data_IF_461616086023
#
_entry.id   IF_461616086023
#
_cell.length_a   1.000
_cell.length_b   1.000
_cell.length_c   1.000
_cell.angle_alpha   90.00
_cell.angle_beta   90.00
_cell.angle_gamma   90.00
#
_symmetry.space_group_name_H-M   'P 1'
#
loop_
_entity.id
_entity.type
_entity.pdbx_description
1 polymer ?
#
# COMPACT_ATOMS: atom_id res chain seq x y z
N UNK A 1 28.52 -40.40 -40.55
CA UNK A 1 29.48 -39.77 -39.45
C UNK A 1 28.69 -38.75 -39.24
N UNK A 2 29.22 -38.18 -37.79
CA UNK A 2 28.94 -37.15 -36.86
C UNK A 2 29.93 -36.13 -37.10
N UNK A 3 29.97 -34.99 -36.49
CA UNK A 3 29.13 -33.47 -35.84
C UNK A 3 28.99 -33.04 -36.88
N UNK A 4 28.75 -31.50 -36.51
CA UNK A 4 27.95 -30.38 -35.39
C UNK A 4 26.91 -29.86 -35.94
N UNK A 5 25.80 -28.89 -35.01
CA UNK A 5 25.63 -28.52 -33.53
C UNK A 5 26.23 -27.28 -33.40
N UNK A 6 24.99 -26.54 -33.21
CA UNK A 6 24.96 -25.18 -32.19
C UNK A 6 25.37 -23.76 -33.42
N UNK A 7 25.27 -22.54 -33.21
CA UNK A 7 25.10 -21.95 -32.05
C UNK A 7 23.73 -20.59 -31.98
N UNK A 8 22.90 -20.39 -30.85
CA UNK A 8 21.66 -19.14 -30.87
C UNK A 8 22.95 -17.93 -31.53
N UNK A 9 21.90 -16.96 -32.28
CA UNK A 9 22.65 -15.87 -32.20
C UNK A 9 21.74 -14.76 -32.25
N UNK A 10 21.88 -14.02 -31.03
CA UNK A 10 20.70 -13.08 -30.51
C UNK A 10 20.51 -11.72 -31.60
N UNK A 11 19.83 -11.22 -32.32
CA UNK A 11 19.81 -10.29 -33.26
C UNK A 11 18.88 -9.25 -32.91
N UNK A 12 19.40 -7.95 -32.05
CA UNK A 12 18.48 -6.56 -31.64
C UNK A 12 18.54 -6.02 -32.92
N UNK A 13 17.97 -5.64 -34.05
CA UNK A 13 17.29 -4.78 -34.56
C UNK A 13 15.85 -4.91 -35.40
N UNK A 14 14.85 -3.71 -35.06
CA UNK A 14 13.91 -3.94 -35.92
C UNK A 14 14.17 -4.24 -37.34
N UNK A 15 14.92 -2.91 -37.90
CA UNK A 15 15.24 -2.37 -39.21
C UNK A 15 15.06 -3.32 -40.35
N UNK A 16 15.38 -4.62 -40.11
CA UNK A 16 15.32 -5.73 -41.25
C UNK A 16 14.06 -5.32 -41.68
N UNK A 17 13.13 -5.81 -41.34
CA UNK A 17 11.61 -6.06 -41.81
C UNK A 17 11.14 -5.43 -43.16
N UNK A 18 11.51 -4.03 -43.07
CA UNK A 18 11.19 -3.16 -44.35
C UNK A 18 11.14 -3.86 -45.61
N UNK A 19 12.28 -4.19 -45.88
CA UNK A 19 12.79 -4.69 -47.94
C UNK A 19 12.65 -6.14 -47.89
N UNK A 20 11.78 -6.46 -47.40
CA UNK A 20 10.81 -7.39 -48.17
C UNK A 20 9.58 -7.65 -48.53
N UNK A 21 8.72 -6.18 -48.45
CA UNK A 21 7.78 -6.11 -49.10
C UNK A 21 7.82 -5.14 -49.88
N UNK A 22 8.40 -4.95 -50.98
CA UNK A 22 8.40 -3.86 -51.99
C UNK A 22 8.65 -4.68 -53.23
N UNK A 23 8.21 -5.78 -53.90
CA UNK A 23 8.52 -6.20 -55.06
C UNK A 23 7.40 -7.37 -55.74
N UNK A 24 6.06 -6.63 -55.79
CA UNK A 24 5.17 -7.29 -56.61
C UNK A 24 3.97 -5.95 -56.93
N UNK A 25 3.47 -6.59 -58.39
CA UNK A 25 3.14 -5.52 -58.72
C UNK A 25 1.90 -5.79 -59.37
N UNK A 26 0.97 -4.39 -59.21
CA UNK A 26 -0.61 -4.54 -60.31
C UNK A 26 -1.56 -4.87 -60.59
N UNK A 27 -2.18 -4.96 -59.83
CA UNK A 27 -3.80 -4.73 -60.60
C UNK A 27 -4.97 -4.97 -59.61
N UNK A 28 -6.46 -4.25 -60.40
CA UNK A 28 -7.44 -4.21 -60.08
C UNK A 28 -7.90 -3.88 -58.36
N UNK A 29 -8.57 -2.22 -58.17
CA UNK A 29 -9.58 -1.86 -57.62
C UNK A 29 -9.81 -2.61 -56.11
N UNK A 30 -9.36 -2.23 -54.97
CA UNK A 30 -9.58 -1.91 -53.76
C UNK A 30 -9.50 -1.06 -52.79
N UNK A 31 -10.04 0.32 -53.69
CA UNK A 31 -9.75 1.63 -52.81
C UNK A 31 -11.33 1.55 -51.95
N UNK A 32 -10.96 1.56 -50.70
CA UNK A 32 -11.70 1.86 -49.36
C UNK A 32 -11.12 1.96 -48.14
N UNK A 33 -10.58 0.96 -48.17
CA UNK A 33 -10.28 0.64 -46.19
C UNK A 33 -8.98 0.88 -45.47
N UNK A 34 -8.30 1.81 -46.34
CA UNK A 34 -6.91 1.72 -45.69
C UNK A 34 -6.73 3.13 -45.03
N UNK A 35 -7.29 3.83 -45.65
CA UNK A 35 -7.29 5.79 -45.04
C UNK A 35 -7.63 5.98 -43.70
N UNK A 36 -7.38 5.10 -43.00
CA UNK A 36 -7.48 5.26 -41.27
C UNK A 36 -6.64 4.28 -40.41
N UNK A 37 -5.56 3.98 -41.13
CA UNK A 37 -4.56 3.36 -39.66
C UNK A 37 -3.45 4.14 -39.81
N UNK A 38 -3.15 5.41 -40.38
CA UNK A 38 -2.08 6.39 -40.30
C UNK A 38 -2.36 7.37 -39.20
N UNK A 39 -3.96 7.91 -38.66
CA UNK A 39 -4.45 8.31 -37.68
C UNK A 39 -3.56 7.91 -36.58
N UNK A 40 -3.49 6.44 -36.44
CA UNK A 40 -3.48 5.41 -35.30
C UNK A 40 -2.00 4.86 -34.67
N UNK A 41 -1.12 5.96 -35.11
CA UNK A 41 0.86 5.91 -34.86
C UNK A 41 1.14 6.72 -34.70
N UNK A 42 0.60 8.06 -34.75
CA UNK A 42 1.34 9.27 -33.85
C UNK A 42 0.92 10.17 -33.11
N UNK A 43 0.38 9.13 -32.22
CA UNK A 43 -0.10 10.16 -30.88
C UNK A 43 0.33 9.99 -29.45
N UNK A 44 2.09 9.79 -29.44
CA UNK A 44 2.62 9.97 -28.44
C UNK A 44 2.32 11.09 -27.37
N UNK A 45 1.45 11.55 -27.18
CA UNK A 45 1.20 12.84 -26.25
C UNK A 45 1.03 11.85 -25.18
N UNK A 46 1.59 12.63 -24.24
CA UNK A 46 2.04 12.24 -23.10
C UNK A 46 0.88 12.75 -21.38
N UNK A 47 -0.25 12.56 -21.70
CA UNK A 47 -1.50 13.12 -21.48
C UNK A 47 -2.53 11.78 -20.77
N UNK A 48 -1.64 10.83 -20.94
CA UNK A 48 -2.53 9.39 -19.87
C UNK A 48 -2.42 10.07 -18.85
N UNK A 49 -3.41 9.74 -18.16
CA UNK A 49 -3.99 10.58 -16.84
C UNK A 49 -3.49 9.41 -15.75
N UNK A 50 -2.42 9.50 -15.13
CA UNK A 50 -2.05 8.32 -14.50
C UNK A 50 -2.72 8.30 -13.42
N UNK A 51 -3.68 7.41 -13.22
CA UNK A 51 -4.27 6.61 -13.17
C UNK A 51 -4.08 5.14 -12.03
N UNK A 52 -2.96 5.69 -11.43
CA UNK A 52 -2.25 4.90 -10.08
C UNK A 52 -3.49 4.51 -9.47
N UNK A 53 -4.44 3.21 -9.47
CA UNK A 53 -5.07 2.72 -8.76
C UNK A 53 -4.47 2.34 -7.64
N UNK A 54 -3.92 3.16 -6.44
CA UNK A 54 -3.17 2.54 -4.89
C UNK A 54 -4.97 1.61 -4.77
N UNK A 55 -4.73 0.23 -5.37
CA UNK A 55 -5.40 -0.71 -3.97
C UNK A 55 -5.05 -0.15 -2.77
N UNK A 56 -5.63 -0.80 -2.27
CA UNK A 56 -5.31 -0.19 -0.55
C UNK A 56 -4.01 -1.03 0.13
N UNK A 57 -3.12 -0.78 -0.18
CA UNK A 57 -1.66 -0.94 -0.06
C UNK A 57 -1.07 -0.75 1.28
N UNK A 58 -0.63 -1.35 2.29
CA UNK A 58 -0.59 -1.20 3.44
C UNK A 58 0.94 -1.66 3.06
N UNK A 59 2.10 -0.61 3.30
CA UNK A 59 4.15 -1.14 3.31
C UNK A 59 4.42 -1.61 4.73
N UNK A 60 5.38 -2.27 4.59
CA UNK A 60 5.88 -2.67 5.82
C UNK A 60 6.37 -2.00 6.73
N UNK A 61 6.55 -0.28 6.12
CA UNK A 61 6.37 1.04 7.66
C UNK A 61 5.28 0.49 8.02
N UNK A 62 3.80 0.69 7.27
CA UNK A 62 2.50 0.42 8.03
C UNK A 62 2.25 -0.44 9.04
N UNK A 63 2.51 -1.58 8.08
CA UNK A 63 2.35 -3.39 8.90
C UNK A 63 3.22 -2.87 10.40
N UNK A 64 4.21 -2.54 10.15
CA UNK A 64 5.15 -2.44 11.76
C UNK A 64 4.85 -1.52 12.77
N UNK A 65 4.16 -0.19 12.06
CA UNK A 65 3.55 0.64 13.06
C UNK A 65 2.58 0.44 13.26
N UNK A 66 1.60 -0.26 12.76
CA UNK A 66 -0.01 -0.58 13.25
C UNK A 66 0.18 -1.73 14.27
N UNK A 67 1.49 -3.28 14.10
CA UNK A 67 1.70 -3.69 14.99
C UNK A 67 2.29 -3.68 16.48
N UNK A 68 3.15 -2.58 16.40
CA UNK A 68 3.97 -2.22 17.11
C UNK A 68 2.61 -1.38 18.35
N UNK A 69 2.15 -0.38 17.48
CA UNK A 69 0.93 0.19 18.31
C UNK A 69 0.11 -0.62 18.93
N UNK A 70 0.07 -1.84 18.14
CA UNK A 70 -1.41 -3.21 19.17
C UNK A 70 -0.51 -4.04 19.79
N UNK A 71 0.68 -4.04 19.88
CA UNK A 71 1.75 -4.82 20.71
C UNK A 71 1.49 -4.10 22.29
N UNK A 72 1.31 -2.54 21.99
CA UNK A 72 1.64 -1.62 23.61
C UNK A 72 -0.02 -1.19 23.86
N UNK A 73 -1.01 -1.63 22.74
CA UNK A 73 -2.16 -1.74 23.40
C UNK A 73 -2.34 -3.14 23.89
N UNK A 74 -2.13 -3.92 23.43
CA UNK A 74 -2.40 -5.09 24.19
C UNK A 74 -1.64 -5.24 25.72
N UNK A 75 -0.38 -4.83 26.14
CA UNK A 75 0.46 -4.59 27.10
C UNK A 75 0.03 -3.77 27.88
N UNK A 76 -0.91 -2.30 27.51
CA UNK A 76 -1.55 -1.89 28.09
C UNK A 76 -3.14 -2.34 28.55
N UNK A 77 -3.55 -3.19 27.81
CA UNK A 77 -4.78 -3.60 28.32
C UNK A 77 -4.55 -4.80 29.56
N UNK A 78 -3.22 -5.87 29.58
CA UNK A 78 -2.97 -6.75 30.24
C UNK A 78 -2.16 -5.93 31.42
N UNK A 79 -1.10 -4.59 31.48
CA UNK A 79 -0.46 -4.23 32.80
C UNK A 79 -0.45 -2.73 33.10
N UNK A 80 -1.60 -2.05 32.40
CA UNK A 80 -1.77 -0.81 32.57
C UNK A 80 -0.47 0.09 31.97
N UNK A 81 -0.70 1.34 32.31
CA UNK A 81 0.80 2.13 31.49
C UNK A 81 2.25 1.58 31.73
N UNK A 82 2.70 0.95 30.56
CA UNK A 82 4.01 0.14 30.95
C UNK A 82 4.83 0.54 29.87
N UNK A 83 5.89 0.90 30.41
CA UNK A 83 7.45 1.49 29.28
C UNK A 83 8.28 0.56 28.55
N UNK A 84 8.32 0.10 27.35
CA UNK A 84 9.11 -1.10 26.68
C UNK A 84 10.12 -0.12 25.64
N UNK A 85 11.32 -0.74 26.15
CA UNK A 85 12.38 -0.79 25.33
C UNK A 85 12.40 -0.59 23.63
N UNK A 86 13.62 -0.20 22.94
CA UNK A 86 12.38 0.27 21.27
C UNK A 86 13.57 -1.76 21.19
N UNK A 87 14.81 -2.27 21.50
CA UNK A 87 15.39 -3.04 21.61
C UNK A 87 14.01 -4.53 21.73
N UNK A 88 13.94 -4.35 22.81
CA UNK A 88 12.91 -5.36 23.42
C UNK A 88 11.35 -5.61 22.30
N UNK A 89 11.08 -4.30 22.18
CA UNK A 89 9.74 -4.57 21.38
C UNK A 89 10.56 -4.90 19.90
N UNK A 90 11.97 -4.56 19.29
CA UNK A 90 12.01 -5.13 17.76
C UNK A 90 12.47 -6.44 17.93
N UNK A 91 12.90 -7.19 19.02
CA UNK A 91 13.22 -8.70 19.54
C UNK A 91 11.04 -9.72 19.79
N UNK A 92 10.60 -8.58 20.20
CA UNK A 92 9.23 -9.40 19.96
C UNK A 92 8.24 -9.18 19.01
N UNK A 93 9.04 -8.29 18.21
CA UNK A 93 7.85 -8.53 17.09
C UNK A 93 8.53 -8.58 15.53
N UNK A 94 9.79 -8.49 15.74
CA UNK A 94 10.66 -9.59 14.43
C UNK A 94 10.70 -8.44 13.97
N UNK A 95 10.69 -6.96 14.40
CA UNK A 95 11.26 -5.86 13.31
C UNK A 95 12.68 -5.03 13.72
N UNK A 96 12.97 -4.75 12.96
CA UNK A 96 14.53 -4.29 13.20
C UNK A 96 14.71 -3.19 14.07
N UNK A 97 15.45 -3.13 14.55
CA UNK A 97 15.59 -1.71 15.49
C UNK A 97 15.75 -0.40 14.83
N UNK A 98 16.76 -0.10 13.82
CA UNK A 98 17.42 0.95 13.27
C UNK A 98 15.68 1.48 12.62
N UNK A 99 14.66 0.93 12.14
CA UNK A 99 13.80 0.80 11.37
C UNK A 99 12.62 1.23 12.11
N UNK A 100 12.83 0.79 13.58
CA UNK A 100 11.64 0.79 14.37
C UNK A 100 11.98 2.02 14.83
N UNK A 101 13.13 2.42 15.42
CA UNK A 101 13.24 3.77 15.73
C UNK A 101 12.63 4.61 14.60
N UNK A 102 12.49 4.82 13.45
CA UNK A 102 12.35 5.26 12.55
C UNK A 102 10.46 5.43 12.29
N UNK A 103 9.97 4.46 12.52
CA UNK A 103 8.33 4.70 12.79
C UNK A 103 8.15 5.10 14.59
N UNK A 104 8.93 4.80 15.39
CA UNK A 104 8.39 5.40 16.90
C UNK A 104 8.90 6.95 16.83
N UNK A 105 9.88 7.58 16.08
CA UNK A 105 9.94 8.55 16.23
C UNK A 105 9.06 9.74 15.53
N UNK A 106 8.51 8.64 14.58
CA UNK A 106 7.20 9.22 13.46
C UNK A 106 5.82 9.57 14.14
N UNK A 107 5.51 8.18 15.21
CA UNK A 107 4.44 8.24 15.72
C UNK A 107 4.64 8.91 17.31
N UNK A 108 5.76 9.11 18.19
CA UNK A 108 5.96 9.95 19.18
C UNK A 108 5.24 11.68 18.46
N UNK A 109 6.22 11.99 17.47
CA UNK A 109 6.11 13.01 16.91
C UNK A 109 4.38 13.38 16.24
N UNK A 110 3.43 12.53 15.88
CA UNK A 110 2.15 12.76 15.93
C UNK A 110 1.43 12.16 16.86
N UNK A 111 1.79 12.28 18.43
CA UNK A 111 1.18 12.18 19.64
C UNK A 111 0.77 10.70 20.17
N UNK A 112 0.98 9.33 19.41
CA UNK A 112 0.37 8.27 19.68
C UNK A 112 0.98 8.07 20.89
N UNK A 113 2.45 7.92 20.88
CA UNK A 113 3.57 7.31 21.60
C UNK A 113 4.43 8.58 22.51
N UNK A 114 4.41 8.46 23.98
CA UNK A 114 5.26 8.96 25.22
C UNK A 114 7.23 8.01 25.10
N UNK A 115 7.69 9.09 25.41
CA UNK A 115 9.43 8.61 25.57
C UNK A 115 9.63 8.92 27.25
N UNK A 116 10.26 8.03 27.65
CA UNK A 116 10.79 8.29 28.77
C UNK A 116 12.39 8.01 28.88
N UNK A 117 13.37 8.62 29.64
CA UNK A 117 15.18 8.13 29.33
C UNK A 117 15.35 7.45 30.89
N UNK A 118 16.77 6.63 31.05
CA UNK A 118 16.51 6.01 32.01
C UNK A 118 16.51 4.68 31.77
N UNK A 119 17.47 3.54 32.91
CA UNK A 119 16.92 2.11 32.62
C UNK A 119 15.76 1.30 32.46
N UNK A 120 15.15 1.96 33.29
CA UNK A 120 13.20 1.44 33.05
C UNK A 120 12.48 2.71 31.83
N UNK A 121 13.11 3.41 31.00
CA UNK A 121 12.87 4.24 29.73
C UNK A 121 12.54 3.41 29.21
N UNK A 122 12.00 4.24 27.67
CA UNK A 122 11.22 3.45 26.79
C UNK A 122 10.54 3.91 26.03
N UNK A 123 9.59 3.25 25.40
CA UNK A 123 8.01 3.64 24.85
C UNK A 123 6.76 3.52 25.26
N UNK A 124 5.78 4.32 25.43
CA UNK A 124 4.48 3.92 26.06
C UNK A 124 3.82 4.31 24.94
N UNK A 125 2.26 4.30 25.33
CA UNK A 125 1.28 5.30 24.26
C UNK A 125 0.95 6.02 25.06
N UNK A 126 1.01 7.31 24.64
CA UNK A 126 0.41 8.66 24.70
C UNK A 126 -1.42 9.05 25.25
N UNK A 127 -2.16 7.79 24.21
CA UNK A 127 -3.25 8.03 24.49
C UNK A 127 -4.02 6.97 24.78
N UNK A 128 -5.40 6.99 25.13
CA UNK A 128 -5.88 5.67 26.13
C UNK A 128 -6.11 4.71 24.56
N UNK A 129 -5.81 3.06 24.23
CA UNK A 129 -5.90 2.36 22.81
C UNK A 129 -7.71 2.70 22.31
N UNK A 130 -8.70 2.71 22.76
CA UNK A 130 -10.14 3.36 23.07
C UNK A 130 -10.06 4.94 22.05
N UNK A 131 -8.77 5.63 22.35
CA UNK A 131 -8.85 7.02 21.64
C UNK A 131 -8.19 6.58 20.23
N UNK A 132 -7.24 5.44 20.33
CA UNK A 132 -6.49 5.50 19.20
C UNK A 132 -7.70 5.00 17.71
N UNK A 133 -7.53 5.30 16.73
CA UNK A 133 -8.02 4.47 15.67
C UNK A 133 -7.24 3.80 14.75
N UNK A 134 -7.46 3.14 14.36
CA UNK A 134 -6.40 2.05 12.61
C UNK A 134 -6.70 3.38 12.18
N UNK A 135 -7.58 4.00 11.30
CA UNK A 135 -7.52 4.87 10.30
C UNK A 135 -6.72 6.03 10.43
N UNK A 136 -6.69 6.16 11.67
CA UNK A 136 -5.73 7.79 12.17
C UNK A 136 -3.77 7.37 11.44
N UNK A 137 -3.85 5.90 12.15
CA UNK A 137 -2.46 5.23 11.92
C UNK A 137 -1.98 4.97 10.81
N UNK A 138 -3.24 4.51 9.60
CA UNK A 138 -2.98 4.29 8.45
C UNK A 138 -3.06 5.77 7.48
N UNK A 139 -3.16 6.75 7.86
CA UNK A 139 -3.53 7.66 7.57
C UNK A 139 -2.08 8.80 7.73
N UNK A 140 -1.53 8.45 8.75
CA UNK A 140 0.15 8.88 9.27
C UNK A 140 1.15 8.31 8.68
N UNK A 141 0.72 6.33 8.26
CA UNK A 141 1.84 6.51 7.78
C UNK A 141 1.96 5.83 6.22
N UNK A 142 0.60 5.58 5.93
CA UNK A 142 0.95 5.71 4.15
C UNK A 142 0.00 6.95 3.17
N UNK A 143 -0.54 7.64 3.98
CA UNK A 143 -1.45 8.82 3.22
C UNK A 143 -2.57 8.92 3.14
N UNK A 144 -3.01 8.92 1.83
CA UNK A 144 -4.46 9.09 1.42
C UNK A 144 -4.39 7.51 1.05
N UNK A 145 -6.03 7.35 1.63
CA UNK A 145 -6.71 6.10 2.29
C UNK A 145 -8.14 6.77 0.68
N UNK A 146 -7.36 7.30 -0.51
CA UNK A 146 -8.45 7.76 -1.42
C UNK A 146 -8.08 7.31 -2.93
N UNK A 147 -8.93 6.24 -3.23
CA UNK A 147 -8.43 5.84 -4.86
C UNK A 147 -8.51 6.70 -6.27
N UNK A 148 -8.93 7.88 -6.11
CA UNK A 148 -8.31 9.25 -6.54
C UNK A 148 -8.16 10.67 -6.32
N UNK A 149 -7.38 11.69 -6.50
CA UNK A 149 -7.37 12.70 -5.67
C UNK A 149 -8.35 13.53 -5.68
N UNK A 150 -9.11 13.64 -6.96
CA UNK A 150 -10.61 14.35 -6.62
C UNK A 150 -11.37 13.95 -5.77
N UNK A 151 -11.65 12.96 -4.94
CA UNK A 151 -12.00 12.50 -3.71
C UNK A 151 -11.32 12.55 -2.37
N UNK A 152 -10.66 12.97 -2.59
CA UNK A 152 -9.42 12.72 -1.19
C UNK A 152 -9.72 14.02 -0.64
N UNK A 153 -9.77 14.17 1.06
CA UNK A 153 -10.20 14.97 1.71
C UNK A 153 -8.97 15.64 2.83
N UNK A 154 -7.44 14.46 2.24
CA UNK A 154 -6.27 15.49 3.12
C UNK A 154 -5.10 16.07 1.96
N UNK A 155 -5.64 15.57 0.86
CA UNK A 155 -4.85 16.10 -0.78
C UNK A 155 -5.81 16.33 -1.29
N UNK A 156 -6.86 16.81 -1.50
CA UNK A 156 -7.72 16.97 -2.96
C UNK A 156 -6.78 18.01 -3.64
N UNK A 157 -6.96 17.14 -5.26
CA UNK A 157 -6.41 17.80 -6.55
C UNK A 157 -7.58 17.88 -7.21
N UNK A 158 -7.56 18.44 -8.09
CA UNK A 158 -8.99 18.47 -8.81
C UNK A 158 -8.75 18.06 -10.52
N UNK A 159 -9.37 17.95 -11.18
CA UNK A 159 -9.31 17.50 -12.79
C UNK A 159 -9.85 18.05 -13.79
N UNK A 160 -9.56 18.32 -14.83
CA UNK A 160 -10.51 19.32 -15.89
C UNK A 160 -12.07 18.30 -16.25
N UNK A 161 -11.85 17.21 -16.39
CA UNK A 161 -13.36 16.54 -16.88
C UNK A 161 -13.96 16.54 -15.30
N UNK A 162 -13.47 17.10 -14.18
CA UNK A 162 -14.19 16.83 -12.96
C UNK A 162 -15.74 17.75 -13.39
N UNK A 163 -16.03 18.68 -13.74
CA UNK A 163 -17.05 19.29 -13.30
C UNK A 163 -18.18 18.28 -14.22
N UNK A 164 -18.41 17.40 -14.88
CA UNK A 164 -19.08 16.34 -15.56
C UNK A 164 -18.54 14.98 -15.20
N UNK A 165 -18.03 14.94 -14.55
CA UNK A 165 -17.59 13.63 -13.62
C UNK A 165 -18.41 12.78 -12.81
N UNK A 166 -19.46 11.92 -13.81
CA UNK A 166 -20.28 10.79 -13.30
C UNK A 166 -20.17 9.89 -12.27
N UNK A 167 -18.48 9.83 -12.13
CA UNK A 167 -17.87 8.49 -11.82
C UNK A 167 -17.52 9.38 -10.11
N UNK A 168 -17.27 10.55 -10.38
CA UNK A 168 -16.67 10.98 -8.74
C UNK A 168 -18.11 10.79 -7.25
N UNK A 169 -19.07 10.85 -7.63
CA UNK A 169 -19.90 10.07 -6.49
C UNK A 169 -19.92 8.89 -6.56
N UNK A 170 -19.20 7.80 -7.12
CA UNK A 170 -19.25 6.57 -7.12
C UNK A 170 -17.69 6.35 -6.35
N UNK A 171 -17.02 7.00 -6.82
CA UNK A 171 -15.69 7.13 -6.03
C UNK A 171 -15.29 7.52 -4.42
N UNK A 172 -16.71 8.79 -4.38
CA UNK A 172 -16.80 9.10 -3.07
C UNK A 172 -17.48 8.28 -2.02
N UNK A 173 -18.25 7.48 -2.63
CA UNK A 173 -19.06 6.46 -1.90
C UNK A 173 -17.60 5.03 -1.33
N UNK A 174 -17.01 4.64 -2.28
CA UNK A 174 -15.71 3.94 -2.24
C UNK A 174 -14.43 4.50 -1.08
N UNK A 175 -14.39 5.70 -1.30
CA UNK A 175 -13.78 6.56 -0.34
C UNK A 175 -14.23 6.30 1.01
N UNK A 176 -15.26 6.90 1.42
CA UNK A 176 -16.16 6.44 2.43
C UNK A 176 -16.37 5.51 2.98
N UNK A 177 -16.74 4.18 2.48
CA UNK A 177 -16.93 3.22 2.83
C UNK A 177 -15.39 3.05 3.65
N UNK A 178 -14.21 2.87 2.61
CA UNK A 178 -13.03 2.22 3.48
C UNK A 178 -12.22 3.31 4.50
N UNK A 179 -13.03 4.60 4.63
CA UNK A 179 -12.91 5.21 5.75
C UNK A 179 -13.31 5.14 6.77
N UNK A 180 -14.74 4.98 6.89
CA UNK A 180 -15.51 4.63 7.68
C UNK A 180 -15.02 3.05 8.81
N UNK A 181 -14.66 1.98 7.80
CA UNK A 181 -14.38 1.28 8.64
C UNK A 181 -13.16 0.91 9.39
N UNK A 182 -11.99 1.77 8.80
CA UNK A 182 -11.12 1.84 9.48
C UNK A 182 -10.75 3.43 10.90
N UNK A 183 -11.93 3.92 10.51
CA UNK A 183 -12.18 4.67 11.54
C UNK A 183 -13.05 4.69 12.35
N UNK A 184 -14.09 3.57 12.24
CA UNK A 184 -14.26 2.91 13.42
C UNK A 184 -13.85 2.18 14.24
N UNK A 185 -12.89 1.30 13.71
CA UNK A 185 -12.18 0.65 15.05
C UNK A 185 -11.35 1.30 15.30
N UNK A 186 -10.28 0.42 16.86
CA UNK A 186 -10.02 1.19 17.41
C UNK A 186 -9.01 0.15 18.06
N UNK A 187 -7.72 0.81 18.90
CA UNK A 187 -6.41 -0.08 19.45
C UNK A 187 -7.01 -0.96 20.87
N UNK A 188 -8.01 -0.55 21.46
CA UNK A 188 -8.34 -1.35 22.62
C UNK A 188 -9.27 -2.44 22.16
N UNK A 189 -10.56 -2.28 20.94
CA UNK A 189 -10.85 -3.59 19.89
C UNK A 189 -9.99 -3.87 20.03
N UNK A 190 -8.50 -3.85 19.04
CA UNK A 190 -7.93 -4.76 18.22
C UNK A 190 -7.09 -5.60 19.22
N UNK A 191 -6.97 -4.90 20.45
CA UNK A 191 -5.87 -5.54 21.74
C UNK A 191 -6.71 -6.69 22.12
N UNK A 192 -8.01 -6.56 22.63
CA UNK A 192 -9.07 -7.46 23.50
C UNK A 192 -9.46 -8.59 21.96
N UNK A 193 -9.49 -8.22 20.31
CA UNK A 193 -10.05 -9.43 19.57
C UNK A 193 -8.50 -10.08 19.40
N UNK A 194 -6.99 -9.47 19.90
CA UNK A 194 -5.87 -10.20 20.13
C UNK A 194 -5.67 -10.85 20.83
N UNK A 195 -6.14 -10.56 22.12
CA UNK A 195 -6.22 -11.65 23.77
C UNK A 195 -6.83 -12.77 23.23
N UNK A 196 -8.31 -12.65 22.58
CA UNK A 196 -9.23 -13.79 22.20
C UNK A 196 -8.79 -14.61 21.69
N UNK A 197 -8.26 -14.10 20.45
CA UNK A 197 -7.28 -15.20 19.36
C UNK A 197 -6.11 -15.47 19.83
N UNK A 198 -5.22 -15.04 20.71
CA UNK A 198 -4.49 -15.87 21.17
C UNK A 198 -4.80 -17.12 22.34
N UNK A 199 -5.64 -16.61 23.33
CA UNK A 199 -6.05 -17.94 24.00
C UNK A 199 -6.50 -19.11 23.22
N UNK A 200 -7.74 -18.98 21.92
CA UNK A 200 -8.51 -19.58 21.15
C UNK A 200 -7.25 -21.06 20.56
N UNK A 201 -5.64 -20.28 20.07
CA UNK A 201 -4.93 -20.86 19.69
C UNK A 201 -3.65 -21.65 20.50
N UNK A 202 -4.06 -21.06 21.59
CA UNK A 202 -3.41 -21.94 22.98
C UNK A 202 -3.98 -23.20 23.38
N UNK A 203 -5.45 -23.25 22.71
CA UNK A 203 -6.36 -24.07 23.87
C UNK A 203 -5.98 -25.08 22.25
N UNK A 204 -6.33 -24.47 21.37
CA UNK A 204 -6.48 -25.70 19.96
C UNK A 204 -4.98 -26.08 20.46
N UNK A 205 -4.11 -25.90 20.02
CA UNK A 205 -2.78 -26.02 20.29
C UNK A 205 -2.30 -27.29 21.53
N UNK A 206 -3.26 -27.07 22.68
CA UNK A 206 -3.56 -28.04 24.15
C UNK A 206 -3.83 -29.32 23.45
N UNK A 207 -4.58 -29.51 22.33
CA UNK A 207 -5.58 -30.55 21.57
C UNK A 207 -4.31 -31.41 20.72
N UNK A 208 -3.41 -31.16 20.45
CA UNK A 208 -2.24 -31.90 19.51
C UNK A 208 -1.23 -32.25 20.06
N UNK A 209 -1.26 -32.80 21.53
CA UNK A 209 0.28 -32.95 22.28
C UNK A 209 -0.53 -34.25 22.88
#
# INVERSE_FOLDING_TARGET
MIPLSSQFVKIRDIRGFFFYFLQKTLTGSFKIFYTNIHYLLNHNSSEGIAVQGKTVRITFKGDYAIKSLLFLAVKYHEEGEHYFQISEISRLQDIPEKFLEQIFLLLRKAGFLKSQRGMRGGFALNRDPVEISLGEVVRLIEGTISPIACVSQSAYQACDFEPQCVLKPVWNRVRNAVSGIVDSVNFAELAADTLVRQKQKAESLMYYI
#
